data_IF_765811586201
#
_entry.id   IF_765811586201
#
_cell.length_a   1.000
_cell.length_b   1.000
_cell.length_c   1.000
_cell.angle_alpha   90.00
_cell.angle_beta   90.00
_cell.angle_gamma   90.00
#
_symmetry.space_group_name_H-M   'P 1'
#
loop_
_entity.id
_entity.type
_entity.pdbx_description
1 polymer ?
#
# COMPACT_ATOMS: atom_id res chain seq x y z
N UNK A 1 -39.79 30.55 -28.92
CA UNK A 1 -38.59 31.40 -27.96
C UNK A 1 -38.12 30.31 -27.18
N UNK A 2 -36.36 30.22 -27.85
CA UNK A 2 -35.25 29.19 -27.61
C UNK A 2 -34.65 29.85 -26.46
N UNK A 3 -34.19 28.65 -25.56
CA UNK A 3 -33.25 28.52 -24.47
C UNK A 3 -31.76 26.99 -24.50
N UNK A 4 -31.07 27.23 -25.05
CA UNK A 4 -30.45 25.72 -25.29
C UNK A 4 -29.19 26.37 -24.62
N UNK A 5 -28.16 25.43 -23.72
CA UNK A 5 -26.46 25.24 -23.94
C UNK A 5 -26.39 26.14 -22.18
N UNK A 6 -25.68 25.55 -21.66
CA UNK A 6 -24.43 24.32 -22.09
C UNK A 6 -23.36 24.52 -20.73
N UNK A 7 -23.44 23.40 -20.23
CA UNK A 7 -22.67 22.97 -19.47
C UNK A 7 -20.85 23.13 -19.33
N UNK A 8 -19.88 23.97 -18.79
CA UNK A 8 -18.73 24.65 -18.77
C UNK A 8 -17.95 24.12 -17.50
N UNK A 9 -18.30 23.57 -16.68
CA UNK A 9 -16.83 23.01 -15.73
C UNK A 9 -15.57 23.09 -16.16
N UNK A 10 -14.90 24.32 -15.75
CA UNK A 10 -13.37 24.71 -16.43
C UNK A 10 -12.65 24.20 -14.56
N UNK A 11 -12.30 22.76 -14.30
CA UNK A 11 -10.86 22.35 -13.48
C UNK A 11 -9.50 23.09 -13.85
N UNK A 12 -9.64 23.63 -12.53
CA UNK A 12 -8.04 24.24 -12.63
C UNK A 12 -7.24 23.55 -12.07
N UNK A 13 -6.31 22.56 -12.40
CA UNK A 13 -4.73 22.13 -11.78
C UNK A 13 -4.20 22.90 -11.36
N UNK A 14 -3.91 23.10 -9.83
CA UNK A 14 -2.91 23.97 -9.44
C UNK A 14 -1.77 23.12 -8.84
N UNK A 15 -0.77 22.36 -9.34
CA UNK A 15 0.54 21.57 -8.94
C UNK A 15 1.68 22.95 -8.94
N UNK A 16 2.20 23.26 -7.68
CA UNK A 16 3.66 23.54 -7.10
C UNK A 16 4.16 23.25 -5.82
N UNK A 17 4.34 22.38 -5.93
CA UNK A 17 5.31 21.67 -4.70
C UNK A 17 6.92 21.63 -4.97
N UNK A 18 7.68 23.14 -4.44
CA UNK A 18 8.52 22.83 -5.08
C UNK A 18 9.37 22.78 -3.87
N UNK A 19 10.44 21.37 -3.52
CA UNK A 19 11.46 21.16 -2.47
C UNK A 19 12.41 21.59 -3.24
N UNK A 20 13.38 22.53 -2.72
CA UNK A 20 14.64 22.65 -2.70
C UNK A 20 16.02 21.45 -2.19
N UNK A 21 16.68 20.93 -2.77
CA UNK A 21 17.48 20.47 -2.79
C UNK A 21 19.16 21.47 -2.29
N UNK A 22 19.73 21.13 -1.14
CA UNK A 22 20.50 21.89 -0.49
C UNK A 22 21.66 21.18 -0.94
N UNK A 23 22.91 21.47 -1.69
CA UNK A 23 23.99 21.12 -2.23
C UNK A 23 24.87 21.27 -0.95
N UNK A 24 25.72 20.35 -0.51
CA UNK A 24 26.82 20.29 0.01
C UNK A 24 28.48 20.56 -1.10
N UNK A 25 28.60 21.80 -0.67
CA UNK A 25 29.85 21.81 -1.60
C UNK A 25 31.40 21.24 -0.46
N UNK A 26 32.46 20.67 -0.87
CA UNK A 26 33.98 20.32 -0.17
C UNK A 26 34.64 20.97 -1.30
N UNK A 27 35.64 22.58 -0.64
CA UNK A 27 36.91 22.92 -0.53
C UNK A 27 37.35 22.94 0.10
N UNK A 28 38.78 23.15 0.21
CA UNK A 28 40.11 22.28 -0.53
C UNK A 28 41.30 23.00 0.43
N UNK A 29 42.33 22.14 -0.63
CA UNK A 29 43.81 22.60 0.40
C UNK A 29 44.34 22.76 1.12
N UNK A 30 45.93 21.89 1.19
CA UNK A 30 47.37 22.34 1.50
C UNK A 30 47.52 22.44 2.64
N UNK A 31 49.06 22.23 3.22
CA UNK A 31 50.10 22.13 2.95
C UNK A 31 51.35 22.24 4.06
N UNK A 32 52.25 21.17 4.31
CA UNK A 32 54.05 21.52 4.89
C UNK A 32 53.83 22.17 5.72
N UNK A 33 54.82 22.25 6.80
CA UNK A 33 56.44 22.13 6.67
C UNK A 33 57.43 22.39 7.46
N UNK A 34 58.68 22.24 7.93
CA UNK A 34 59.61 22.24 8.99
C UNK A 34 59.23 22.60 9.93
N UNK A 35 60.48 22.14 10.72
CA UNK A 35 62.12 22.37 10.50
C UNK A 35 62.73 21.70 11.74
N UNK A 36 63.75 20.87 11.62
CA UNK A 36 64.53 20.21 12.34
C UNK A 36 65.61 21.40 13.25
N UNK A 37 65.62 21.70 14.77
CA UNK A 37 66.84 21.81 15.03
C UNK A 37 67.53 20.83 15.99
N UNK A 38 68.46 20.34 16.12
CA UNK A 38 69.14 19.88 17.44
C UNK A 38 70.24 20.20 17.83
N UNK A 39 69.91 20.34 19.36
CA UNK A 39 71.10 20.74 19.98
C UNK A 39 71.11 19.56 21.49
N UNK A 40 71.96 18.90 21.44
CA UNK A 40 72.40 18.02 22.54
C UNK A 40 73.27 19.04 23.56
N UNK A 41 73.12 19.18 24.56
CA UNK A 41 73.40 19.66 25.64
C UNK A 41 73.87 19.11 26.96
N UNK A 42 74.75 18.17 27.10
CA UNK A 42 75.66 17.00 28.31
C UNK A 42 75.46 18.35 29.36
N UNK A 43 74.45 17.58 30.23
CA UNK A 43 74.59 18.60 31.83
C UNK A 43 75.03 17.45 32.77
N UNK A 44 75.75 17.20 33.39
CA UNK A 44 75.86 16.56 34.82
C UNK A 44 75.03 16.86 35.54
N UNK A 45 74.78 16.23 36.17
CA UNK A 45 74.50 16.06 38.08
C UNK A 45 73.05 17.09 38.46
N UNK A 46 72.32 16.36 39.58
CA UNK A 46 72.66 15.36 40.87
C UNK A 46 71.30 15.04 40.57
N UNK A 47 71.46 13.65 41.87
CA UNK A 47 70.32 12.13 42.05
C UNK A 47 69.43 12.62 42.62
N UNK A 48 68.02 12.81 41.56
CA UNK A 48 66.78 13.19 41.82
C UNK A 48 65.76 11.18 43.12
N UNK A 49 65.62 11.82 44.08
CA UNK A 49 65.32 10.15 44.12
C UNK A 49 63.80 9.87 43.30
N UNK A 50 63.54 9.06 42.88
CA UNK A 50 62.54 8.47 42.26
C UNK A 50 61.35 8.28 43.16
N UNK A 51 60.27 9.39 43.49
CA UNK A 51 59.09 8.88 44.07
C UNK A 51 58.30 8.49 42.41
N UNK A 52 58.39 6.93 42.93
CA UNK A 52 58.01 6.51 42.00
C UNK A 52 55.88 6.78 42.27
N UNK A 53 55.33 7.81 42.23
CA UNK A 53 53.57 7.39 42.41
C UNK A 53 53.19 6.75 41.12
N UNK A 54 52.42 6.01 41.67
CA UNK A 54 51.95 4.65 40.84
C UNK A 54 50.61 5.81 39.69
N UNK A 55 51.31 5.51 38.63
CA UNK A 55 50.51 5.78 37.41
C UNK A 55 49.70 5.02 36.91
N UNK A 56 47.86 4.61 38.02
CA UNK A 56 47.27 3.95 37.61
C UNK A 56 46.93 3.97 35.96
N UNK A 57 47.62 3.32 35.08
CA UNK A 57 47.10 3.04 33.72
C UNK A 57 46.05 1.99 33.95
N UNK A 58 44.94 3.02 33.78
CA UNK A 58 43.69 2.13 33.12
C UNK A 58 44.09 1.63 32.22
N UNK A 59 44.37 0.01 31.74
CA UNK A 59 44.39 -0.78 30.83
C UNK A 59 42.31 -0.85 30.64
N UNK A 60 42.02 0.22 29.33
CA UNK A 60 40.66 -0.13 28.62
C UNK A 60 40.53 -1.88 27.82
N UNK A 61 40.18 -2.59 28.70
CA UNK A 61 40.18 -3.93 28.56
C UNK A 61 39.27 -4.28 27.46
N UNK A 62 39.74 -4.96 26.00
CA UNK A 62 38.66 -4.67 24.95
C UNK A 62 37.64 -5.62 25.36
N UNK A 63 36.18 -4.99 25.29
CA UNK A 63 35.10 -5.61 25.61
C UNK A 63 34.82 -6.80 24.68
N UNK A 64 34.43 -8.29 24.36
CA UNK A 64 34.06 -8.90 23.83
C UNK A 64 32.66 -9.46 23.62
N UNK A 65 31.83 -10.20 22.98
CA UNK A 65 30.52 -10.40 22.71
C UNK A 65 30.46 -11.75 23.77
N UNK A 66 29.82 -11.70 24.47
CA UNK A 66 28.91 -12.97 25.49
C UNK A 66 28.06 -14.05 24.46
N UNK A 67 28.54 -15.01 24.78
CA UNK A 67 27.93 -16.16 23.93
C UNK A 67 26.23 -15.54 24.32
N UNK A 68 26.04 -15.25 25.55
CA UNK A 68 24.55 -15.67 25.77
C UNK A 68 23.69 -13.83 25.31
N UNK A 69 24.74 -12.97 24.82
CA UNK A 69 24.02 -11.65 24.51
C UNK A 69 24.28 -11.89 22.69
N UNK A 70 25.11 -12.81 22.26
CA UNK A 70 24.18 -13.12 20.37
C UNK A 70 23.15 -14.13 20.34
N UNK A 71 22.70 -15.20 21.58
CA UNK A 71 22.07 -16.02 21.37
C UNK A 71 20.52 -15.29 21.90
N UNK A 72 20.49 -14.28 22.94
CA UNK A 72 19.49 -13.91 23.15
C UNK A 72 18.93 -12.65 22.13
N UNK A 73 20.61 -11.90 21.36
CA UNK A 73 19.52 -10.97 20.08
C UNK A 73 19.20 -11.93 19.05
N UNK A 74 20.05 -13.40 18.53
CA UNK A 74 19.31 -14.57 17.77
C UNK A 74 17.88 -14.65 18.39
N UNK A 75 17.64 -14.76 19.45
CA UNK A 75 16.20 -15.15 19.92
C UNK A 75 14.88 -13.99 19.64
N UNK A 76 15.02 -12.83 19.76
CA UNK A 76 15.00 -11.89 19.86
C UNK A 76 14.47 -11.40 18.19
N UNK A 77 15.61 -11.52 17.58
CA UNK A 77 15.39 -11.56 15.72
C UNK A 77 14.65 -12.27 15.53
N UNK A 78 14.61 -13.63 15.77
CA UNK A 78 13.64 -15.00 15.13
C UNK A 78 12.16 -14.07 15.40
N UNK A 79 11.67 -14.39 16.59
CA UNK A 79 10.47 -13.72 16.71
C UNK A 79 10.21 -12.58 15.63
N UNK A 80 10.73 -11.56 15.96
CA UNK A 80 10.41 -10.56 15.05
C UNK A 80 10.33 -10.23 13.83
N UNK A 81 11.16 -11.57 13.08
CA UNK A 81 11.58 -12.21 11.69
C UNK A 81 10.15 -12.45 11.49
N UNK A 82 9.76 -13.38 11.93
CA UNK A 82 8.14 -14.07 12.23
C UNK A 82 7.21 -12.85 12.07
N UNK A 83 6.83 -12.09 12.97
CA UNK A 83 5.80 -10.96 12.99
C UNK A 83 5.97 -10.34 11.88
N UNK A 84 6.90 -9.41 11.17
CA UNK A 84 7.61 -9.05 10.16
C UNK A 84 6.71 -10.01 9.06
N UNK A 85 7.45 -10.83 8.63
CA UNK A 85 6.64 -12.22 7.44
C UNK A 85 5.41 -12.16 7.45
N UNK A 86 4.64 -12.37 9.07
CA UNK A 86 3.31 -12.14 9.19
C UNK A 86 2.47 -11.48 8.36
N UNK A 87 2.75 -10.19 8.92
CA UNK A 87 2.37 -8.96 8.41
C UNK A 87 2.87 -8.43 7.34
N UNK A 88 3.33 -9.18 6.11
CA UNK A 88 3.89 -9.18 5.12
C UNK A 88 3.06 -9.31 3.72
N UNK A 89 2.79 -10.80 4.85
CA UNK A 89 1.74 -12.12 4.00
C UNK A 89 0.33 -11.35 4.09
N UNK A 90 -0.21 -10.81 5.32
CA UNK A 90 -1.36 -10.53 5.49
C UNK A 90 -1.61 -9.26 4.32
N UNK A 91 -0.80 -8.18 4.45
CA UNK A 91 -0.87 -7.07 3.31
C UNK A 91 -0.91 -7.94 1.77
N UNK A 92 -0.08 -8.33 1.50
CA UNK A 92 -0.30 -9.36 -0.02
C UNK A 92 -1.40 -9.69 -0.37
N UNK A 93 -2.07 -10.62 0.82
CA UNK A 93 -3.62 -11.30 0.56
C UNK A 93 -4.45 -10.31 0.45
N UNK A 94 -4.72 -9.02 1.70
CA UNK A 94 -5.42 -7.97 1.24
C UNK A 94 -5.49 -7.67 0.01
N UNK A 95 -3.98 -7.45 -1.04
CA UNK A 95 -4.04 -6.82 -1.99
C UNK A 95 -4.92 -7.30 -3.05
N UNK A 96 -5.24 -8.78 -2.93
CA UNK A 96 -6.18 -9.42 -3.85
C UNK A 96 -7.28 -8.59 -3.75
N UNK A 97 -8.09 -8.86 -2.62
CA UNK A 97 -9.35 -8.38 -2.12
C UNK A 97 -9.32 -7.08 -2.50
N UNK A 98 -8.61 -5.97 -2.53
CA UNK A 98 -8.92 -4.11 -2.85
C UNK A 98 -8.72 -4.44 -4.32
N UNK A 99 -8.44 -5.38 -4.71
CA UNK A 99 -8.78 -5.00 -6.74
C UNK A 99 -10.03 -5.86 -6.66
N UNK A 100 -10.41 -6.57 -6.22
CA UNK A 100 -11.81 -7.45 -6.53
C UNK A 100 -12.60 -6.37 -5.89
N UNK A 101 -12.52 -5.30 -4.99
CA UNK A 101 -13.82 -4.66 -4.68
C UNK A 101 -13.64 -3.05 -5.26
N UNK A 102 -12.36 -2.75 -6.02
CA UNK A 102 -12.86 -2.01 -7.36
C UNK A 102 -13.21 -2.08 -8.61
N UNK A 103 -12.57 -3.22 -8.79
CA UNK A 103 -13.09 -4.10 -10.46
C UNK A 103 -14.50 -4.86 -10.50
N UNK A 104 -14.93 -5.67 -9.33
CA UNK A 104 -16.44 -6.28 -9.19
C UNK A 104 -17.57 -5.13 -9.75
N UNK A 105 -17.61 -3.99 -8.77
CA UNK A 105 -18.52 -3.42 -8.91
C UNK A 105 -18.68 -2.58 -10.68
N UNK A 106 -17.41 -2.55 -11.00
CA UNK A 106 -17.08 -2.16 -12.69
C UNK A 106 -17.51 -3.03 -13.83
N UNK A 107 -17.18 -4.34 -13.65
CA UNK A 107 -17.52 -5.28 -14.07
C UNK A 107 -19.26 -5.99 -14.09
N UNK A 108 -19.86 -5.59 -12.61
CA UNK A 108 -21.17 -5.79 -12.52
C UNK A 108 -22.04 -4.13 -12.91
N UNK A 109 -21.71 -3.27 -13.68
CA UNK A 109 -21.90 -2.67 -14.23
C UNK A 109 -22.02 -2.50 -15.24
N UNK A 110 -20.93 -2.86 -16.00
CA UNK A 110 -20.76 -3.34 -17.38
C UNK A 110 -21.85 -4.18 -17.72
N UNK A 111 -22.12 -5.52 -17.42
CA UNK A 111 -22.83 -6.46 -17.43
C UNK A 111 -24.51 -5.79 -17.24
N UNK A 112 -24.99 -4.90 -15.79
CA UNK A 112 -26.37 -4.24 -16.23
C UNK A 112 -26.21 -3.27 -17.43
N UNK A 113 -25.46 -2.55 -17.59
CA UNK A 113 -25.75 -1.96 -19.13
C UNK A 113 -25.41 -2.70 -20.02
N UNK A 114 -24.93 -3.69 -20.25
CA UNK A 114 -25.24 -4.75 -21.43
C UNK A 114 -27.16 -5.06 -21.35
N UNK A 115 -27.90 -5.71 -20.35
CA UNK A 115 -28.53 -5.88 -19.78
C UNK A 115 -29.69 -4.72 -20.39
N UNK A 116 -29.30 -3.55 -19.88
CA UNK A 116 -30.14 -2.43 -19.85
C UNK A 116 -30.40 -1.84 -21.56
N UNK A 117 -28.94 -2.30 -22.53
CA UNK A 117 -29.47 -1.93 -23.65
C UNK A 117 -29.89 -3.09 -24.60
N UNK A 118 -29.70 -4.50 -23.73
CA UNK A 118 -30.50 -5.38 -24.85
C UNK A 118 -31.95 -5.64 -24.28
N UNK A 119 -32.44 -4.80 -23.43
CA UNK A 119 -34.16 -4.91 -22.97
C UNK A 119 -34.29 -5.26 -22.16
N UNK A 120 -34.06 -5.01 -20.59
CA UNK A 120 -34.72 -5.29 -19.43
C UNK A 120 -35.61 -6.38 -19.34
N UNK A 121 -36.74 -5.56 -20.01
CA UNK A 121 -38.28 -6.47 -19.84
C UNK A 121 -37.97 -7.99 -20.29
N UNK A 122 -37.18 -8.33 -21.27
CA UNK A 122 -36.35 -10.09 -21.38
C UNK A 122 -35.54 -10.38 -20.76
N UNK A 123 -34.85 -9.55 -19.88
CA UNK A 123 -33.99 -10.00 -19.13
C UNK A 123 -34.18 -11.77 -18.07
N UNK A 124 -33.36 -12.12 -18.68
CA UNK A 124 -33.88 -14.23 -18.06
C UNK A 124 -32.42 -14.39 -17.05
N UNK A 125 -32.77 -14.89 -16.51
CA UNK A 125 -31.38 -15.55 -15.38
C UNK A 125 -30.31 -16.15 -16.57
N UNK A 126 -29.05 -15.67 -16.59
CA UNK A 126 -27.96 -15.92 -17.17
C UNK A 126 -26.77 -15.82 -16.16
N UNK A 127 -25.31 -16.69 -16.79
CA UNK A 127 -24.55 -16.92 -15.99
C UNK A 127 -23.05 -17.60 -16.94
N UNK A 128 -22.10 -16.91 -16.90
CA UNK A 128 -21.00 -17.22 -17.26
C UNK A 128 -19.47 -16.90 -16.58
N UNK A 129 -18.28 -16.32 -17.36
CA UNK A 129 -17.32 -15.82 -17.09
C UNK A 129 -17.15 -14.35 -18.01
N UNK A 130 -16.14 -13.81 -17.58
CA UNK A 130 -15.50 -12.47 -18.64
C UNK A 130 -14.46 -13.25 -19.22
N UNK A 131 -14.17 -14.03 -19.81
CA UNK A 131 -13.44 -14.58 -20.97
C UNK A 131 -12.00 -14.80 -20.44
N UNK A 132 -10.64 -14.81 -21.28
CA UNK A 132 -9.06 -14.78 -21.60
C UNK A 132 -9.00 -12.76 -20.49
N UNK A 133 -9.93 -11.68 -20.77
CA UNK A 133 -9.38 -10.34 -20.32
C UNK A 133 -9.67 -10.53 -18.71
N UNK A 134 -10.66 -11.62 -18.08
CA UNK A 134 -10.56 -10.92 -16.76
C UNK A 134 -10.12 -12.29 -16.43
N UNK A 135 -9.13 -13.65 -16.06
CA UNK A 135 -9.90 -14.98 -15.78
C UNK A 135 -9.49 -14.77 -14.22
N UNK A 136 -10.98 -15.97 -13.88
CA UNK A 136 -11.37 -15.95 -12.39
C UNK A 136 -12.21 -14.98 -11.95
N UNK A 137 -12.71 -14.08 -13.09
CA UNK A 137 -14.24 -13.62 -12.67
C UNK A 137 -15.28 -14.57 -13.50
N UNK A 138 -16.38 -14.48 -12.34
CA UNK A 138 -17.33 -15.01 -13.11
C UNK A 138 -18.62 -14.24 -13.12
N UNK A 139 -19.79 -14.60 -13.32
CA UNK A 139 -20.66 -13.63 -13.38
C UNK A 139 -22.50 -14.44 -13.29
N UNK A 140 -23.38 -13.70 -13.04
CA UNK A 140 -24.61 -14.38 -12.81
C UNK A 140 -25.25 -13.45 -12.39
N UNK A 141 -26.71 -13.18 -13.36
CA UNK A 141 -27.66 -12.37 -13.43
C UNK A 141 -28.95 -13.62 -12.62
N UNK A 142 -29.86 -12.57 -11.87
CA UNK A 142 -30.83 -13.29 -11.72
C UNK A 142 -31.88 -12.33 -11.69
N UNK A 143 -33.13 -12.33 -11.74
CA UNK A 143 -34.48 -11.82 -12.43
C UNK A 143 -35.75 -11.90 -11.73
N UNK A 144 -36.52 -11.53 -10.63
CA UNK A 144 -37.73 -11.44 -10.33
C UNK A 144 -38.30 -10.87 -10.46
N UNK A 145 -39.61 -10.99 -11.11
CA UNK A 145 -40.93 -10.10 -11.00
C UNK A 145 -41.53 -9.61 -9.58
N UNK A 146 -41.30 -8.52 -9.26
CA UNK A 146 -41.58 -8.24 -7.66
C UNK A 146 -42.91 -7.09 -8.23
N UNK A 147 -44.48 -7.57 -7.62
CA UNK A 147 -45.68 -6.97 -7.42
C UNK A 147 -45.12 -5.86 -6.11
N UNK A 148 -44.76 -4.62 -6.58
CA UNK A 148 -45.18 -3.87 -5.30
C UNK A 148 -46.02 -3.62 -4.29
N UNK A 149 -45.73 -4.10 -3.21
CA UNK A 149 -46.77 -4.64 -2.32
C UNK A 149 -47.64 -3.42 -1.64
N UNK A 150 -46.96 -2.32 -1.51
CA UNK A 150 -47.73 -0.95 -1.70
C UNK A 150 -48.52 -0.14 -2.50
N UNK A 151 -48.78 -1.23 -3.75
CA UNK A 151 -49.86 -0.88 -4.49
C UNK A 151 -50.95 -2.08 -4.93
N UNK A 152 -52.06 -1.88 -4.33
CA UNK A 152 -52.78 -3.00 -4.45
C UNK A 152 -53.46 -2.86 -5.22
N UNK A 153 -53.55 -1.98 -6.07
CA UNK A 153 -53.57 -1.18 -7.52
C UNK A 153 -52.90 -0.57 -8.65
N UNK A 154 -51.62 -0.61 -8.51
CA UNK A 154 -50.92 0.05 -9.57
C UNK A 154 -50.42 -0.64 -11.00
N UNK A 155 -50.61 0.14 -12.15
CA UNK A 155 -50.34 -0.38 -13.46
C UNK A 155 -48.91 -0.38 -13.22
N UNK A 156 -47.91 -1.44 -12.79
CA UNK A 156 -46.77 -1.40 -13.13
C UNK A 156 -45.82 -2.53 -12.60
N UNK A 157 -45.32 -3.78 -13.26
CA UNK A 157 -44.55 -4.67 -13.02
C UNK A 157 -43.34 -4.10 -12.44
N UNK A 158 -42.82 -4.47 -11.44
CA UNK A 158 -41.59 -4.18 -11.23
C UNK A 158 -40.47 -6.08 -11.26
N UNK A 159 -39.29 -5.30 -12.27
CA UNK A 159 -38.27 -6.55 -12.11
C UNK A 159 -37.03 -6.37 -11.41
N UNK A 160 -37.03 -7.24 -10.51
CA UNK A 160 -35.59 -6.86 -9.41
C UNK A 160 -34.77 -7.72 -10.16
N UNK A 161 -33.77 -7.16 -10.68
CA UNK A 161 -32.75 -7.59 -10.85
C UNK A 161 -31.44 -7.91 -10.11
N UNK A 162 -30.47 -8.99 -10.03
CA UNK A 162 -29.34 -9.30 -9.37
C UNK A 162 -28.17 -9.43 -9.77
N UNK A 163 -27.59 -8.78 -10.02
CA UNK A 163 -25.95 -9.35 -10.59
C UNK A 163 -25.10 -9.50 -9.52
N UNK A 164 -24.81 -10.64 -9.73
CA UNK A 164 -23.71 -11.53 -8.99
C UNK A 164 -22.37 -11.69 -9.60
N UNK A 165 -21.24 -11.07 -8.76
CA UNK A 165 -19.91 -10.64 -9.27
C UNK A 165 -18.71 -11.80 -8.68
N UNK A 166 -18.42 -13.10 -8.62
CA UNK A 166 -17.65 -13.65 -8.34
C UNK A 166 -15.97 -14.18 -8.58
N UNK A 167 -15.34 -14.11 -7.54
CA UNK A 167 -13.71 -14.55 -8.16
C UNK A 167 -13.22 -15.48 -7.10
N UNK A 168 -12.50 -16.53 -7.48
CA UNK A 168 -11.99 -17.58 -6.77
C UNK A 168 -12.84 -18.61 -6.06
N UNK A 169 -13.50 -19.10 -7.06
CA UNK A 169 -14.59 -20.27 -6.57
C UNK A 169 -16.06 -19.53 -5.69
N UNK A 170 -16.02 -18.20 -5.53
CA UNK A 170 -16.81 -17.67 -4.89
C UNK A 170 -16.61 -17.49 -3.10
N UNK A 171 -15.23 -17.46 -3.28
CA UNK A 171 -14.17 -16.58 -2.06
C UNK A 171 -14.88 -15.06 -1.83
N UNK A 172 -14.43 -14.77 -3.31
CA UNK A 172 -14.84 -13.27 -3.27
C UNK A 172 -16.36 -12.97 -3.32
N UNK A 173 -17.35 -12.58 -3.19
CA UNK A 173 -18.45 -12.00 -4.13
C UNK A 173 -18.97 -10.82 -3.71
N UNK A 174 -19.05 -9.81 -4.88
CA UNK A 174 -19.98 -8.69 -4.62
C UNK A 174 -21.04 -9.09 -5.62
N UNK A 175 -22.23 -8.22 -4.95
CA UNK A 175 -23.92 -8.48 -5.42
C UNK A 175 -24.22 -6.89 -5.46
N UNK A 176 -24.58 -6.64 -6.98
CA UNK A 176 -25.95 -5.54 -7.10
C UNK A 176 -27.20 -6.10 -7.06
N UNK A 177 -27.87 -5.04 -6.40
CA UNK A 177 -29.60 -4.98 -6.51
C UNK A 177 -29.80 -4.14 -7.51
N UNK A 178 -30.67 -4.07 -8.65
CA UNK A 178 -31.77 -3.01 -9.12
C UNK A 178 -32.75 -3.09 -9.17
N UNK A 179 -33.23 -2.10 -9.18
CA UNK A 179 -35.33 -2.45 -9.29
C UNK A 179 -35.18 -1.49 -10.48
N UNK A 180 -36.08 -2.25 -11.19
CA UNK A 180 -36.98 -1.47 -12.88
C UNK A 180 -38.03 -1.70 -12.78
N UNK A 181 -38.61 -0.67 -13.24
CA UNK A 181 -40.34 -0.36 -13.61
C UNK A 181 -40.15 -0.75 -15.14
N UNK A 182 -41.18 -1.72 -15.49
CA UNK A 182 -41.68 -2.17 -16.58
C UNK A 182 -42.85 -1.27 -16.80
N UNK A 183 -43.20 -0.30 -17.87
CA UNK A 183 -44.68 0.41 -18.42
C UNK A 183 -44.71 -0.70 -19.44
N UNK A 184 -46.07 -1.59 -19.26
CA UNK A 184 -46.61 -2.74 -19.98
C UNK A 184 -47.63 -1.56 -21.01
#
# INVERSE_FOLDING_TARGET
MPGAGSNGERYKIQDTGSIGLRAHGPTDFAKAGGGNKRKAHVRTRPLITEHNTPHTKHSTQPSGFTLLEVLAAVAILAIVLVAVFRLHFQTIAMTGASKFYTLAPLLAQTKLTELDVAGIENATPDGGDFGSDMPGYRWRVETEEVLPAILENGPGSMIKIEVTVSMNDEDMIYRMRTYRFVQQ
#
